data_IF_449465100824
#
_entry.id   IF_449465100824
#
_cell.length_a   1.000
_cell.length_b   1.000
_cell.length_c   1.000
_cell.angle_alpha   90.00
_cell.angle_beta   90.00
_cell.angle_gamma   90.00
#
_symmetry.space_group_name_H-M   'P 1'
#
loop_
_entity.id
_entity.type
_entity.pdbx_description
1 polymer ?
#
# COMPACT_ATOMS: atom_id res chain seq x y z
N UNK A 1 39.01 -12.73 35.69
CA UNK A 1 38.21 -13.76 34.94
C UNK A 1 36.81 -12.91 34.25
N UNK A 2 36.21 -12.36 35.67
CA UNK A 2 35.02 -11.86 35.55
C UNK A 2 34.99 -10.46 34.50
N UNK A 3 36.21 -9.43 34.45
CA UNK A 3 35.99 -8.42 33.51
C UNK A 3 36.53 -8.69 32.07
N UNK A 4 37.09 -9.80 31.62
CA UNK A 4 37.31 -10.02 30.67
C UNK A 4 36.18 -10.72 29.91
N UNK A 5 35.66 -11.77 30.27
CA UNK A 5 34.18 -12.26 30.09
C UNK A 5 33.07 -10.91 29.53
N UNK A 6 33.00 -9.89 30.54
CA UNK A 6 32.46 -9.09 30.59
C UNK A 6 32.66 -7.77 29.06
N UNK A 7 34.04 -8.09 28.91
CA UNK A 7 34.56 -7.19 27.66
C UNK A 7 34.11 -7.50 26.65
N UNK A 8 33.78 -9.24 26.41
CA UNK A 8 33.71 -9.95 25.27
C UNK A 8 32.39 -10.21 25.08
N UNK A 9 31.12 -10.04 25.84
CA UNK A 9 30.06 -9.52 25.68
C UNK A 9 29.70 -8.45 25.08
N UNK A 10 30.68 -7.05 25.71
CA UNK A 10 30.00 -5.98 24.97
C UNK A 10 30.89 -6.01 23.83
N UNK A 11 31.77 -6.84 22.99
CA UNK A 11 32.40 -6.74 22.17
C UNK A 11 31.75 -7.44 21.10
N UNK A 12 30.56 -8.59 21.30
CA UNK A 12 29.96 -8.86 20.65
C UNK A 12 28.72 -8.03 20.14
N UNK A 13 28.09 -8.02 21.64
CA UNK A 13 27.05 -6.64 21.03
C UNK A 13 27.18 -5.26 20.56
N UNK A 14 28.32 -4.77 20.74
CA UNK A 14 28.59 -4.17 19.60
C UNK A 14 29.03 -4.66 17.84
N UNK A 15 29.16 -5.68 17.82
CA UNK A 15 29.54 -6.25 16.28
C UNK A 15 28.19 -6.73 15.91
N UNK A 16 26.89 -7.10 16.92
CA UNK A 16 25.89 -7.42 16.25
C UNK A 16 25.45 -6.17 15.69
N UNK A 17 25.54 -4.62 16.88
CA UNK A 17 24.60 -3.76 17.03
C UNK A 17 25.01 -3.06 15.74
N UNK A 18 26.11 -2.26 15.52
CA UNK A 18 26.84 -1.92 14.50
C UNK A 18 26.42 -1.75 13.09
N UNK A 19 26.40 -3.06 12.62
CA UNK A 19 25.20 -2.83 11.13
C UNK A 19 24.23 -2.13 11.28
N UNK A 20 23.30 -2.49 12.21
CA UNK A 20 22.29 -1.84 12.43
C UNK A 20 22.03 0.09 12.17
N UNK A 21 22.88 0.35 13.51
CA UNK A 21 23.50 1.46 13.53
C UNK A 21 23.91 2.22 12.41
N UNK A 22 24.67 1.37 11.65
CA UNK A 22 24.98 2.05 10.59
C UNK A 22 24.44 2.66 9.31
N UNK A 23 23.34 1.31 9.31
CA UNK A 23 22.15 1.84 8.66
C UNK A 23 21.20 2.75 8.91
N UNK A 24 20.77 2.80 10.17
CA UNK A 24 20.04 3.88 10.71
C UNK A 24 20.71 5.62 10.24
N UNK A 25 21.91 5.66 10.60
CA UNK A 25 22.60 6.63 10.26
C UNK A 25 23.03 7.09 8.63
N UNK A 26 23.15 5.93 7.95
CA UNK A 26 23.21 6.24 6.88
C UNK A 26 21.68 6.98 6.08
N UNK A 27 20.61 6.14 6.41
CA UNK A 27 19.17 6.73 6.09
C UNK A 27 18.71 8.43 6.86
N UNK A 28 19.64 8.43 8.04
CA UNK A 28 19.57 9.61 8.11
C UNK A 28 20.04 10.36 7.11
N UNK A 29 21.32 10.77 7.10
CA UNK A 29 22.00 11.73 5.99
C UNK A 29 21.46 11.73 4.99
N UNK A 30 20.95 10.41 4.33
CA UNK A 30 20.49 10.24 2.28
C UNK A 30 19.60 11.74 2.78
N UNK A 31 19.74 12.49 1.61
CA UNK A 31 18.99 13.63 1.68
C UNK A 31 17.56 13.43 0.97
N UNK A 32 16.72 14.16 2.06
CA UNK A 32 15.23 13.84 1.64
C UNK A 32 14.97 14.15 -0.12
N UNK A 33 14.05 13.73 0.02
CA UNK A 33 13.61 13.36 -1.82
C UNK A 33 12.42 14.75 -2.04
N UNK A 34 12.88 15.14 -3.26
CA UNK A 34 12.43 16.58 -3.62
C UNK A 34 10.86 16.17 -2.95
N UNK A 35 9.71 17.42 -2.51
CA UNK A 35 8.66 17.67 -2.42
C UNK A 35 7.78 17.34 -3.88
N UNK A 36 6.50 16.72 -3.72
CA UNK A 36 6.05 17.00 -4.97
C UNK A 36 5.21 18.23 -5.42
N UNK A 37 5.18 18.49 -6.66
CA UNK A 37 4.07 20.11 -6.80
C UNK A 37 2.76 19.71 -7.15
N UNK A 38 2.65 18.72 -7.20
CA UNK A 38 0.91 18.62 -6.82
C UNK A 38 0.96 17.39 -5.79
N UNK A 39 0.21 17.94 -4.53
CA UNK A 39 0.35 17.07 -2.92
C UNK A 39 -0.93 16.51 -3.02
N UNK A 40 -2.30 16.84 -3.66
CA UNK A 40 -3.60 16.46 -3.94
C UNK A 40 -3.90 15.90 -4.95
N UNK A 41 -4.55 14.89 -4.69
CA UNK A 41 -5.72 14.76 -6.02
C UNK A 41 -6.61 13.68 -5.27
N UNK A 42 -7.30 13.75 -6.67
CA UNK A 42 -8.94 13.06 -6.42
C UNK A 42 -9.09 12.41 -7.63
N UNK A 43 -9.17 10.65 -7.74
CA UNK A 43 -9.83 10.13 -8.67
C UNK A 43 -11.14 9.75 -8.40
N UNK A 44 -12.37 9.85 -8.87
CA UNK A 44 -12.89 9.73 -9.26
C UNK A 44 -13.33 7.79 -9.94
N UNK A 45 -13.91 6.91 -9.57
CA UNK A 45 -13.74 6.30 -10.31
C UNK A 45 -15.45 5.12 -9.82
N UNK A 46 -15.54 4.12 -10.60
CA UNK A 46 -16.83 3.35 -11.01
C UNK A 46 -16.35 2.15 -10.99
N UNK A 47 -16.96 1.20 -10.32
CA UNK A 47 -16.59 -0.48 -10.53
C UNK A 47 -17.79 -0.88 -10.31
N UNK A 48 -18.12 -1.97 -11.36
CA UNK A 48 -19.68 -2.38 -12.29
C UNK A 48 -19.16 -4.13 -11.05
N UNK A 49 -19.26 -5.30 -10.85
CA UNK A 49 -19.58 -6.37 -10.35
C UNK A 49 -20.51 -6.82 -10.25
N UNK A 50 -20.89 -8.51 -10.50
CA UNK A 50 -21.76 -9.27 -10.27
C UNK A 50 -22.03 -9.72 -8.70
N UNK A 51 -22.54 -9.90 -7.80
CA UNK A 51 -22.49 -10.80 -6.53
C UNK A 51 -24.04 -12.04 -6.57
N UNK A 52 -24.06 -12.81 -6.67
CA UNK A 52 -24.85 -14.13 -6.40
C UNK A 52 -25.68 -13.82 -7.62
N UNK A 53 -25.35 -13.48 -8.53
CA UNK A 53 -26.16 -12.87 -9.90
C UNK A 53 -27.25 -11.57 -9.87
N UNK A 54 -26.55 -10.33 -8.94
CA UNK A 54 -27.03 -9.31 -9.09
C UNK A 54 -26.16 -8.60 -9.19
N UNK A 55 -25.94 -7.39 -10.55
CA UNK A 55 -25.51 -6.81 -10.61
C UNK A 55 -25.76 -5.54 -9.45
N UNK A 56 -24.29 -5.23 -9.05
CA UNK A 56 -24.30 -4.29 -8.38
C UNK A 56 -23.17 -2.80 -9.09
N UNK A 57 -23.13 -2.03 -8.53
CA UNK A 57 -22.25 -0.58 -9.16
C UNK A 57 -21.92 -0.12 -7.78
N UNK A 58 -20.84 0.52 -7.76
CA UNK A 58 -20.16 1.12 -6.90
C UNK A 58 -19.22 2.17 -7.07
N UNK A 59 -19.53 3.82 -6.69
CA UNK A 59 -18.81 4.45 -7.33
C UNK A 59 -18.50 5.46 -6.00
N UNK A 60 -17.27 5.99 -6.38
CA UNK A 60 -16.41 6.95 -4.79
C UNK A 60 -15.32 7.26 -5.80
N UNK A 61 -15.02 8.48 -4.83
CA UNK A 61 -13.69 8.94 -5.56
C UNK A 61 -12.42 8.55 -4.37
N UNK A 62 -11.41 8.21 -5.12
CA UNK A 62 -10.08 7.69 -4.30
C UNK A 62 -9.14 9.37 -4.17
N UNK A 63 -8.72 9.50 -2.53
CA UNK A 63 -8.01 10.80 -2.54
C UNK A 63 -6.96 10.38 -2.20
N UNK A 64 -5.77 11.33 -3.10
CA UNK A 64 -4.42 10.83 -2.40
C UNK A 64 -3.57 12.22 -2.01
N UNK A 65 -3.04 12.52 -1.04
CA UNK A 65 -2.64 12.90 -0.03
C UNK A 65 -1.37 13.33 0.07
N UNK A 66 -0.21 13.95 0.30
CA UNK A 66 1.04 13.93 0.21
C UNK A 66 1.52 13.89 2.07
N UNK A 67 1.78 12.94 2.84
CA UNK A 67 2.14 13.01 3.95
C UNK A 67 3.41 12.87 4.87
N UNK A 68 4.07 13.45 3.68
CA UNK A 68 5.94 13.80 3.90
C UNK A 68 6.71 12.73 3.75
N UNK A 69 7.71 12.47 4.56
CA UNK A 69 8.91 11.53 3.95
C UNK A 69 8.82 10.30 4.82
N UNK A 70 8.61 9.22 4.25
CA UNK A 70 8.52 7.79 5.13
C UNK A 70 10.24 7.64 4.55
N UNK A 71 11.31 6.64 5.39
CA UNK A 71 12.02 6.05 6.01
C UNK A 71 12.02 4.20 6.28
N UNK A 72 12.76 3.20 5.60
CA UNK A 72 12.97 2.25 5.71
C UNK A 72 14.27 1.88 5.07
N UNK A 73 14.43 0.45 5.69
CA UNK A 73 15.39 0.10 5.63
C UNK A 73 16.06 -0.83 4.21
N UNK A 74 15.02 -1.18 3.23
CA UNK A 74 15.02 -1.28 2.58
C UNK A 74 15.54 -0.19 1.10
N UNK A 75 14.66 0.76 1.33
CA UNK A 75 14.34 2.07 0.38
C UNK A 75 15.27 2.99 0.59
N UNK A 76 15.76 2.95 1.56
CA UNK A 76 15.85 5.02 2.32
C UNK A 76 14.61 5.49 2.56
N UNK A 77 14.85 6.98 2.36
CA UNK A 77 14.08 7.96 2.12
C UNK A 77 13.21 7.72 0.87
N UNK A 78 11.89 7.89 1.57
CA UNK A 78 10.57 8.41 0.22
C UNK A 78 9.52 9.16 0.66
N UNK A 79 8.88 9.94 -0.64
CA UNK A 79 8.09 10.29 -0.45
C UNK A 79 6.79 9.60 0.08
N UNK A 80 6.22 9.89 1.23
CA UNK A 80 4.72 9.39 1.62
C UNK A 80 3.84 9.70 1.01
N UNK A 81 2.87 8.78 0.70
CA UNK A 81 1.61 9.41 0.95
C UNK A 81 0.50 8.67 1.38
N UNK A 82 -0.63 9.62 2.01
CA UNK A 82 -1.85 8.60 2.09
C UNK A 82 -3.15 8.71 1.09
N UNK A 83 -4.19 7.69 1.98
CA UNK A 83 -5.04 7.75 0.37
C UNK A 83 -6.30 7.20 1.59
N UNK A 84 -7.40 7.59 0.89
CA UNK A 84 -8.89 7.53 1.43
C UNK A 84 -9.95 7.14 0.59
N UNK A 85 -11.20 6.96 1.20
CA UNK A 85 -12.20 6.99 0.07
C UNK A 85 -12.99 8.50 0.37
N UNK A 86 -13.75 9.04 -0.61
CA UNK A 86 -14.37 10.00 -0.07
C UNK A 86 -15.62 10.18 0.71
N UNK A 87 -16.19 8.57 0.33
CA UNK A 87 -16.84 7.85 0.98
C UNK A 87 -17.19 8.01 2.86
N UNK A 88 -15.63 7.79 2.95
CA UNK A 88 -14.98 7.41 4.38
C UNK A 88 -15.02 5.89 4.64
N UNK A 89 -14.86 5.15 3.83
CA UNK A 89 -14.69 4.17 3.98
C UNK A 89 -13.46 3.55 3.83
N UNK A 90 -13.13 2.65 4.53
CA UNK A 90 -11.78 2.22 4.68
C UNK A 90 -11.49 1.34 3.19
N UNK A 91 -12.60 0.40 2.73
CA UNK A 91 -11.78 -0.39 1.20
C UNK A 91 -12.96 -0.41 0.39
N UNK A 92 -12.99 -0.41 -0.14
CA UNK A 92 -14.12 -0.96 -1.55
C UNK A 92 -14.74 -2.41 -1.16
N UNK A 93 -15.33 -2.66 -0.25
CA UNK A 93 -15.98 -4.24 0.06
C UNK A 93 -16.35 -4.48 -0.99
N UNK A 94 -16.27 -5.73 -1.52
CA UNK A 94 -17.36 -6.85 -1.99
C UNK A 94 -18.15 -7.67 -1.69
N UNK A 95 -17.67 -8.19 -0.34
CA UNK A 95 -18.21 -9.05 0.42
C UNK A 95 -17.41 -8.79 1.79
N UNK A 96 -18.40 -8.76 2.60
CA UNK A 96 -18.01 -9.23 4.30
C UNK A 96 -18.86 -10.94 4.90
N UNK A 97 -17.69 -11.40 4.71
CA UNK A 97 -17.89 -13.05 4.76
C UNK A 97 -18.50 -13.17 6.42
N UNK A 98 -17.73 -12.50 7.39
CA UNK A 98 -18.08 -12.42 8.45
C UNK A 98 -17.27 -11.79 9.44
N UNK A 99 -16.57 -10.80 10.76
CA UNK A 99 -15.96 -10.11 11.41
C UNK A 99 -14.70 -10.03 11.15
N UNK A 100 -14.01 -10.76 10.75
CA UNK A 100 -12.50 -11.28 10.73
C UNK A 100 -12.04 -11.52 9.22
N UNK A 101 -13.17 -11.73 8.12
CA UNK A 101 -13.22 -11.66 6.80
C UNK A 101 -14.10 -10.71 6.13
N UNK A 102 -13.11 -10.41 5.15
CA UNK A 102 -13.45 -9.11 3.86
C UNK A 102 -13.11 -9.60 2.73
N UNK A 103 -13.79 -9.59 1.74
CA UNK A 103 -13.21 -9.38 0.15
C UNK A 103 -13.57 -7.46 -0.39
N UNK A 104 -12.21 -7.57 -0.89
CA UNK A 104 -12.47 -6.15 -1.13
C UNK A 104 -11.37 -5.89 -2.44
N UNK A 105 -11.63 -5.09 -3.30
CA UNK A 105 -11.66 -4.47 -4.37
C UNK A 105 -10.17 -3.63 -4.01
N UNK A 106 -9.33 -3.59 -4.49
CA UNK A 106 -7.83 -2.37 -4.42
C UNK A 106 -7.86 -1.72 -5.96
N UNK A 107 -8.32 -0.27 -5.58
CA UNK A 107 -8.03 0.69 -6.23
C UNK A 107 -6.90 1.15 -7.19
N UNK A 108 -6.02 0.66 -6.23
CA UNK A 108 -4.04 0.53 -6.81
C UNK A 108 -3.72 2.10 -5.24
N UNK A 109 -2.71 2.08 -5.32
CA UNK A 109 -2.03 2.82 -4.78
C UNK A 109 -1.52 4.01 -4.56
N UNK A 110 -1.88 5.73 -3.47
CA UNK A 110 -1.24 6.52 -4.02
C UNK A 110 0.11 7.25 -4.84
N UNK A 111 1.03 6.05 -4.48
CA UNK A 111 2.09 6.10 -5.59
C UNK A 111 1.89 6.64 -7.18
N UNK A 112 0.86 5.30 -7.40
CA UNK A 112 0.48 5.28 -9.36
C UNK A 112 -0.27 6.69 -9.54
N UNK A 113 -1.39 7.10 -8.42
CA UNK A 113 -2.13 7.72 -9.11
C UNK A 113 -1.69 9.26 -8.97
N UNK A 114 -0.61 9.53 -8.04
CA UNK A 114 0.03 10.66 -8.03
C UNK A 114 1.27 10.73 -8.58
N UNK A 115 1.71 9.60 -9.95
CA UNK A 115 2.97 9.62 -10.30
C UNK A 115 4.38 10.00 -9.88
N UNK A 116 4.12 9.17 -8.75
CA UNK A 116 5.64 8.96 -7.99
C UNK A 116 6.02 6.99 -7.95
N UNK A 117 5.66 6.32 -8.83
CA UNK A 117 6.08 5.16 -9.05
C UNK A 117 7.61 4.87 -9.05
N UNK A 118 8.58 4.30 -8.36
CA UNK A 118 9.84 3.93 -8.09
C UNK A 118 9.91 3.52 -9.77
N UNK A 119 11.12 4.28 -9.74
CA UNK A 119 12.20 3.86 -11.27
C UNK A 119 11.84 2.80 -11.64
N UNK A 120 11.76 2.14 -12.92
CA UNK A 120 11.86 0.83 -13.34
C UNK A 120 10.60 -0.47 -13.07
N UNK A 121 9.87 0.62 -11.91
CA UNK A 121 8.91 -0.36 -11.94
C UNK A 121 7.12 0.20 -12.49
N UNK A 122 6.18 -0.53 -13.36
CA UNK A 122 5.28 -0.35 -13.65
C UNK A 122 4.22 -0.63 -12.93
N UNK A 123 3.17 0.08 -13.06
CA UNK A 123 1.50 -0.84 -12.21
C UNK A 123 1.32 -1.43 -12.77
N UNK A 124 0.84 -2.64 -12.29
CA UNK A 124 0.52 -3.70 -12.30
C UNK A 124 -1.14 -3.86 -12.09
N UNK A 125 -2.15 -3.43 -12.85
CA UNK A 125 -3.83 -2.96 -12.27
C UNK A 125 -4.11 -4.54 -11.71
N UNK A 126 -4.67 -4.68 -10.53
CA UNK A 126 -5.18 -5.83 -9.55
C UNK A 126 -6.07 -6.68 -10.79
N UNK A 127 -7.14 -5.50 -11.56
CA UNK A 127 -8.33 -6.40 -11.94
C UNK A 127 -7.83 -7.40 -13.30
N UNK A 128 -8.80 -8.26 -13.23
CA UNK A 128 -10.01 -8.59 -12.57
C UNK A 128 -10.39 -9.27 -11.33
N UNK A 129 -9.04 -9.32 -10.63
CA UNK A 129 -8.68 -9.87 -8.87
C UNK A 129 -9.14 -8.91 -8.21
N UNK A 130 -9.70 -9.62 -7.17
CA UNK A 130 -9.84 -8.74 -5.45
C UNK A 130 -8.79 -9.44 -4.30
N UNK A 131 -9.11 -9.07 -3.57
CA UNK A 131 -8.06 -9.33 -2.27
C UNK A 131 -8.89 -10.14 -1.17
N UNK A 132 -8.80 -10.63 -0.54
CA UNK A 132 -9.40 -10.65 1.01
C UNK A 132 -8.48 -10.64 2.14
N UNK A 133 -8.75 -10.09 3.05
CA UNK A 133 -8.03 -9.58 4.21
C UNK A 133 -8.74 -10.58 5.53
N UNK A 134 -8.19 -10.61 6.05
CA UNK A 134 -8.25 -11.99 7.21
C UNK A 134 -7.65 -11.78 8.52
N UNK A 135 -8.47 -11.03 9.63
CA UNK A 135 -7.93 -10.95 11.05
C UNK A 135 -8.11 -12.14 12.36
N UNK A 136 -6.46 -12.21 12.51
CA UNK A 136 -6.80 -13.60 13.34
C UNK A 136 -6.51 -12.71 14.62
N UNK A 137 -6.74 -11.86 15.84
CA UNK A 137 -6.68 -11.46 16.75
C UNK A 137 -5.95 -9.75 16.35
N UNK A 138 -4.66 -9.71 16.36
CA UNK A 138 -3.63 -8.70 16.07
C UNK A 138 -2.95 -8.89 14.86
N UNK A 139 -2.96 -10.54 14.40
CA UNK A 139 -2.58 -10.68 13.24
C UNK A 139 -3.53 -9.81 11.65
N UNK A 140 -2.69 -9.55 10.76
CA UNK A 140 -3.80 -9.05 9.61
C UNK A 140 -3.33 -9.92 8.34
N UNK A 141 -3.77 -10.30 7.46
CA UNK A 141 -3.04 -11.25 6.43
C UNK A 141 -4.08 -10.92 5.16
N UNK A 142 -3.48 -10.24 3.73
CA UNK A 142 -4.31 -10.39 2.43
C UNK A 142 -3.62 -10.98 1.75
N UNK A 143 -4.92 -11.73 1.12
CA UNK A 143 -4.41 -12.20 0.29
C UNK A 143 -5.22 -12.00 -1.34
N UNK A 144 -4.40 -12.52 -2.25
CA UNK A 144 -5.01 -12.28 -3.48
C UNK A 144 -5.63 -13.81 -4.45
N UNK A 145 -7.43 -13.55 -4.70
CA UNK A 145 -8.09 -13.81 -5.12
C UNK A 145 -8.24 -13.69 -6.39
N UNK A 146 -7.61 -14.68 -7.12
CA UNK A 146 -7.98 -14.67 -8.42
C UNK A 146 -9.60 -14.64 -9.15
N UNK A 147 -9.68 -13.89 -10.79
CA UNK A 147 -11.06 -13.53 -11.12
C UNK A 147 -12.07 -15.19 -10.82
N UNK A 148 -11.07 -16.23 -11.54
CA UNK A 148 -11.84 -17.77 -11.69
C UNK A 148 -12.50 -18.47 -10.11
N UNK A 149 -11.40 -17.84 -8.80
CA UNK A 149 -11.67 -18.08 -7.97
C UNK A 149 -12.94 -17.58 -7.38
N UNK A 150 -13.09 -16.31 -7.57
CA UNK A 150 -14.02 -15.34 -7.24
C UNK A 150 -15.47 -15.85 -7.71
N UNK A 151 -14.97 -15.66 -8.43
CA UNK A 151 -16.94 -16.49 -9.56
C UNK A 151 -16.81 -17.87 -8.74
N UNK A 152 -16.24 -18.66 -8.50
CA UNK A 152 -16.64 -19.90 -8.39
C UNK A 152 -16.71 -20.52 -6.98
N UNK A 153 -15.90 -19.87 -5.75
CA UNK A 153 -16.40 -19.77 -4.82
C UNK A 153 -17.17 -18.54 -3.78
N UNK A 154 -17.45 -17.40 -4.64
CA UNK A 154 -17.44 -16.61 -3.87
C UNK A 154 -18.97 -15.92 -5.01
N UNK A 155 -19.23 -16.57 -5.99
CA UNK A 155 -20.30 -16.07 -7.17
C UNK A 155 -19.87 -14.52 -7.17
N UNK A 156 -18.83 -14.59 -7.40
CA UNK A 156 -18.53 -12.37 -7.37
C UNK A 156 -17.67 -12.50 -8.91
N UNK A 157 -18.24 -11.60 -9.81
CA UNK A 157 -17.51 -11.22 -10.97
C UNK A 157 -17.30 -9.91 -11.21
N UNK A 158 -16.64 -8.82 -11.09
CA UNK A 158 -15.84 -7.85 -11.72
C UNK A 158 -15.85 -7.87 -13.20
N UNK A 159 -16.45 -6.82 -13.60
CA UNK A 159 -17.70 -6.62 -14.80
C UNK A 159 -16.67 -5.42 -15.49
N UNK A 160 -16.47 -4.36 -14.72
CA UNK A 160 -15.65 -3.36 -15.60
C UNK A 160 -15.04 -2.60 -14.13
N UNK A 161 -13.63 -1.53 -14.36
CA UNK A 161 -13.38 -1.06 -13.83
C UNK A 161 -12.98 0.42 -14.76
N UNK A 162 -13.62 1.30 -14.05
CA UNK A 162 -13.47 2.79 -14.53
C UNK A 162 -12.88 3.25 -13.65
N UNK A 163 -11.47 3.73 -13.61
CA UNK A 163 -11.01 5.02 -12.86
C UNK A 163 -10.49 6.17 -13.81
N UNK A 164 -10.25 7.58 -12.81
CA UNK A 164 -10.07 8.75 -13.48
C UNK A 164 -7.72 8.11 -13.69
N UNK A 165 -7.41 8.65 -14.82
CA UNK A 165 -5.62 8.36 -14.94
C UNK A 165 -4.68 8.96 -13.75
N UNK A 166 -3.99 7.81 -13.58
CA UNK A 166 -2.59 8.83 -12.73
C UNK A 166 -2.36 10.16 -13.45
N UNK A 167 -1.99 11.26 -12.33
CA UNK A 167 -1.42 12.65 -12.67
C UNK A 167 0.11 12.51 -13.20
N UNK A 168 0.46 13.44 -13.93
CA UNK A 168 1.65 13.69 -14.36
C UNK A 168 2.45 14.49 -13.17
N UNK A 169 3.20 14.26 -12.20
CA UNK A 169 3.80 14.99 -11.49
C UNK A 169 5.04 15.33 -11.17
N UNK A 170 6.13 16.48 -10.72
CA UNK A 170 6.80 16.85 -10.59
C UNK A 170 7.85 16.71 -9.58
N UNK A 171 8.79 16.34 -9.46
CA UNK A 171 9.82 15.65 -8.03
C UNK A 171 11.30 16.22 -8.53
N UNK A 172 11.04 17.64 -9.43
CA UNK A 172 12.87 17.95 -9.86
C UNK A 172 13.08 18.73 -8.11
N UNK A 173 12.35 19.47 -7.39
CA UNK A 173 12.87 20.18 -6.48
C UNK A 173 13.03 21.39 -7.61
N UNK A 174 12.32 22.44 -6.90
CA UNK A 174 12.43 23.71 -7.22
C UNK A 174 13.39 24.37 -5.87
#
# INVERSE_FOLDING_TARGET
MLGIAFLFVIAIVVCIAWPWLAILIGIQLEPNPPRPEIAYGEFPFRLEYEINGQRKVLQDTLICEYDGIGADEGRGKYRKWKQRLASGNERITLLRIDETQEIYYSPGSANYYMGDLETGREYQHGFPNALIIEKEGRFTSNRLIRADQLLKEYNIKLISWEASPPIINNFSGK
#
